data_IF_418868628060
#
_entry.id   IF_418868628060
#
_cell.length_a   1.000
_cell.length_b   1.000
_cell.length_c   1.000
_cell.angle_alpha   90.00
_cell.angle_beta   90.00
_cell.angle_gamma   90.00
#
_symmetry.space_group_name_H-M   'P 1'
#
loop_
_entity.id
_entity.type
_entity.pdbx_description
1 polymer ?
#
# COMPACT_ATOMS: atom_id res chain seq x y z
N UNK A 1 -25.68 0.68 -7.01
CA UNK A 1 -24.92 2.03 -7.46
C UNK A 1 -24.03 1.63 -8.97
N UNK A 2 -24.75 2.37 -9.43
CA UNK A 2 -23.97 2.06 -11.01
C UNK A 2 -23.42 3.33 -11.27
N UNK A 3 -21.94 3.34 -11.95
CA UNK A 3 -21.07 4.31 -12.51
C UNK A 3 -21.80 4.34 -13.72
N UNK A 4 -21.46 5.62 -14.58
CA UNK A 4 -21.89 5.95 -16.17
C UNK A 4 -20.48 6.21 -16.45
N UNK A 5 -19.61 5.73 -18.15
CA UNK A 5 -18.51 5.98 -18.50
C UNK A 5 -18.67 7.35 -18.49
N UNK A 6 -17.36 8.19 -18.09
CA UNK A 6 -17.34 9.86 -18.55
C UNK A 6 -16.67 10.20 -19.69
N UNK A 7 -17.50 10.06 -21.29
CA UNK A 7 -17.15 10.41 -22.24
C UNK A 7 -16.46 11.40 -22.37
N UNK A 8 -14.69 11.37 -22.72
CA UNK A 8 -13.78 12.09 -22.74
C UNK A 8 -14.11 13.33 -24.04
N UNK A 9 -14.38 14.40 -23.81
CA UNK A 9 -14.71 15.73 -25.09
C UNK A 9 -13.61 15.21 -25.86
N UNK A 10 -13.25 15.82 -26.77
CA UNK A 10 -12.76 15.61 -28.10
C UNK A 10 -11.28 16.28 -27.80
N UNK A 11 -9.95 16.03 -27.38
CA UNK A 11 -8.49 16.35 -27.32
C UNK A 11 -7.90 16.38 -25.68
N UNK A 12 -9.07 15.80 -24.43
CA UNK A 12 -8.98 15.21 -23.15
C UNK A 12 -7.91 13.90 -23.34
N UNK A 13 -6.84 13.89 -22.87
CA UNK A 13 -6.47 13.18 -22.47
C UNK A 13 -7.34 12.01 -21.66
N UNK A 14 -7.25 10.50 -22.14
CA UNK A 14 -8.57 9.65 -21.25
C UNK A 14 -8.48 9.86 -20.18
N UNK A 15 -8.51 10.03 -19.00
CA UNK A 15 -8.67 9.57 -17.34
C UNK A 15 -8.55 8.29 -17.39
N UNK A 16 -6.96 7.99 -17.02
CA UNK A 16 -6.55 7.24 -16.81
C UNK A 16 -7.00 6.81 -15.00
N UNK A 17 -7.50 5.54 -14.47
CA UNK A 17 -7.70 5.51 -13.26
C UNK A 17 -6.58 5.31 -12.48
N UNK A 18 -6.40 6.75 -11.09
CA UNK A 18 -5.71 5.87 -10.06
C UNK A 18 -4.88 4.51 -10.28
N UNK A 19 -3.78 3.96 -10.38
CA UNK A 19 -3.45 3.13 -9.74
C UNK A 19 -2.23 3.20 -8.61
N UNK A 20 -3.04 2.58 -7.77
CA UNK A 20 -1.65 2.49 -6.35
C UNK A 20 -1.47 1.00 -6.01
N UNK A 21 -0.10 0.46 -6.42
CA UNK A 21 0.34 -0.53 -6.23
C UNK A 21 0.46 -0.60 -4.19
N UNK A 22 -0.22 -1.43 -3.96
CA UNK A 22 -0.48 -1.20 -2.42
C UNK A 22 -0.44 -2.91 -1.93
N UNK A 23 0.47 -3.45 -0.78
CA UNK A 23 1.02 -4.45 -0.73
C UNK A 23 0.81 -4.57 0.75
N UNK A 24 0.42 -5.63 1.36
CA UNK A 24 0.37 -6.26 2.67
C UNK A 24 1.89 -6.59 3.23
N UNK A 25 2.24 -6.34 4.08
CA UNK A 25 3.89 -6.19 4.38
C UNK A 25 3.18 -7.19 6.04
N UNK A 26 4.11 -8.20 6.17
CA UNK A 26 3.88 -8.89 7.50
C UNK A 26 5.24 -8.82 8.36
N UNK A 27 5.38 -8.31 9.45
CA UNK A 27 6.52 -8.69 10.10
C UNK A 27 6.23 -9.73 10.74
N UNK A 28 7.91 -10.09 10.80
CA UNK A 28 7.74 -11.72 11.71
C UNK A 28 8.52 -11.54 13.15
N UNK A 29 9.08 -10.30 13.29
CA UNK A 29 9.50 -9.52 14.63
C UNK A 29 8.94 -9.69 16.00
N UNK A 30 7.94 -10.46 15.80
CA UNK A 30 6.80 -10.23 17.14
C UNK A 30 5.81 -11.25 17.87
N UNK A 31 6.89 -12.47 18.81
CA UNK A 31 5.79 -13.11 19.17
C UNK A 31 4.70 -12.94 19.12
N UNK A 32 3.53 -13.77 18.40
CA UNK A 32 2.39 -14.46 18.97
C UNK A 32 1.45 -14.02 19.79
N UNK A 33 0.29 -13.36 19.53
CA UNK A 33 -1.30 -14.23 19.63
C UNK A 33 -2.37 -14.39 18.31
N UNK A 34 -2.80 -15.62 18.15
CA UNK A 34 -3.67 -15.62 16.78
C UNK A 34 -5.01 -14.71 16.66
N UNK A 35 -5.31 -13.98 17.85
CA UNK A 35 -6.06 -12.64 17.44
C UNK A 35 -5.72 -11.46 17.61
N UNK A 36 -4.12 -11.44 17.72
CA UNK A 36 -3.49 -10.46 17.53
C UNK A 36 -2.47 -10.07 16.11
N UNK A 37 -3.05 -11.56 15.04
CA UNK A 37 -2.70 -11.50 13.80
C UNK A 37 -2.84 -10.18 12.63
N UNK A 38 -3.76 -8.99 12.81
CA UNK A 38 -3.83 -7.57 12.80
C UNK A 38 -2.68 -6.50 13.05
N UNK A 39 -2.22 -7.09 14.12
CA UNK A 39 -1.59 -5.92 14.76
C UNK A 39 -0.06 -6.23 13.86
N UNK A 40 0.30 -7.61 12.93
CA UNK A 40 1.57 -7.57 12.81
C UNK A 40 1.38 -7.40 11.35
N UNK A 41 0.39 -6.78 10.84
CA UNK A 41 -0.12 -6.67 9.35
C UNK A 41 0.47 -5.29 9.29
N UNK A 42 1.40 -4.63 8.10
CA UNK A 42 1.47 -3.08 7.63
C UNK A 42 0.83 -2.99 6.13
N UNK A 43 0.37 -2.44 6.18
CA UNK A 43 -0.12 -1.88 4.62
C UNK A 43 1.03 -0.98 3.81
N UNK A 44 1.17 -1.11 2.83
CA UNK A 44 2.45 0.02 2.60
C UNK A 44 1.99 0.35 0.86
N UNK A 45 2.15 1.37 0.62
CA UNK A 45 2.17 1.64 -1.54
C UNK A 45 3.91 1.65 -1.88
N UNK A 46 3.64 0.57 -2.18
CA UNK A 46 4.69 0.77 -3.03
C UNK A 46 5.14 2.22 -4.32
N UNK A 47 5.96 2.64 -3.99
CA UNK A 47 5.94 4.08 -4.98
C UNK A 47 7.03 3.92 -6.01
N UNK A 48 8.58 2.74 -5.50
CA UNK A 48 9.01 2.74 -6.53
C UNK A 48 9.74 1.57 -6.31
N UNK A 49 10.26 0.97 -7.50
CA UNK A 49 11.01 -0.31 -7.59
C UNK A 49 12.50 -0.59 -8.33
N UNK A 50 13.40 -0.58 -7.79
CA UNK A 50 14.82 0.04 -8.64
C UNK A 50 15.46 -1.20 -7.93
N UNK A 51 16.86 -0.91 -8.73
CA UNK A 51 18.20 -1.36 -8.52
C UNK A 51 19.14 -0.53 -8.08
N UNK A 52 19.72 -0.92 -6.82
CA UNK A 52 20.87 0.53 -6.51
C UNK A 52 21.89 0.56 -6.82
N UNK A 53 22.12 1.48 -7.22
CA UNK A 53 23.24 1.83 -8.23
C UNK A 53 25.07 1.12 -7.36
N UNK A 54 25.62 0.59 -8.37
CA UNK A 54 26.90 -0.48 -7.83
C UNK A 54 27.47 0.69 -6.62
N UNK A 55 27.84 1.99 -7.05
CA UNK A 55 28.83 2.69 -5.82
C UNK A 55 27.84 2.80 -4.73
N UNK A 56 26.58 2.94 -4.17
CA UNK A 56 25.61 2.94 -3.18
C UNK A 56 25.84 1.79 -2.39
N UNK A 57 26.22 0.51 -2.92
CA UNK A 57 25.96 -0.57 -2.20
C UNK A 57 25.81 -2.07 -3.32
N UNK A 58 26.16 -3.11 -3.27
CA UNK A 58 25.14 -4.26 -3.85
C UNK A 58 24.44 -4.89 -3.05
N UNK A 59 23.10 -5.16 -3.70
CA UNK A 59 22.09 -5.96 -3.41
C UNK A 59 21.78 -7.13 -5.06
N UNK A 60 21.96 -8.05 -4.27
CA UNK A 60 21.41 -9.03 -4.36
C UNK A 60 19.83 -9.31 -5.29
N UNK A 61 19.17 -8.22 -5.02
CA UNK A 61 17.19 -8.25 -5.25
C UNK A 61 17.63 -6.82 -4.97
N UNK A 62 16.14 -6.69 -6.24
CA UNK A 62 15.61 -4.97 -6.19
C UNK A 62 15.28 -4.52 -5.05
N UNK A 63 15.06 -3.12 -4.99
CA UNK A 63 14.86 -2.85 -4.16
C UNK A 63 13.09 -1.67 -3.75
N UNK A 64 12.38 -1.68 -2.84
CA UNK A 64 11.34 -1.32 -2.99
C UNK A 64 11.63 0.37 -2.32
N UNK A 65 11.11 1.51 -2.47
CA UNK A 65 10.37 2.09 -1.54
C UNK A 65 9.41 2.67 -1.89
N UNK A 66 8.78 2.13 -0.21
CA UNK A 66 7.57 2.20 0.35
C UNK A 66 6.88 3.17 0.95
N UNK A 67 5.84 3.71 0.84
CA UNK A 67 5.02 4.27 2.06
C UNK A 67 4.55 3.86 2.49
N UNK A 68 4.41 3.44 4.32
CA UNK A 68 3.93 3.04 5.43
C UNK A 68 2.46 3.79 5.61
N UNK A 69 1.58 2.45 5.73
CA UNK A 69 0.25 3.09 6.50
C UNK A 69 0.12 2.27 7.57
N UNK A 70 -0.71 3.02 9.00
CA UNK A 70 -1.00 2.66 9.84
C UNK A 70 -1.66 0.64 9.76
N UNK A 71 -0.98 0.76 11.01
CA UNK A 71 -1.19 -1.14 10.83
C UNK A 71 -2.71 -1.66 11.19
N UNK A 72 -3.28 -1.89 10.71
CA UNK A 72 -4.94 -2.68 11.05
C UNK A 72 -5.24 -3.28 12.30
N UNK A 73 -5.69 -1.47 12.95
CA UNK A 73 -5.65 -1.88 14.33
C UNK A 73 -6.97 -1.90 14.51
N UNK A 74 -7.91 -0.63 13.56
CA UNK A 74 -9.02 -0.14 14.12
C UNK A 74 -10.31 -0.75 13.33
N UNK A 75 -11.45 -1.55 13.06
CA UNK A 75 -12.17 -1.87 12.27
C UNK A 75 -13.37 -1.21 12.29
N UNK A 76 -13.89 -0.40 11.61
CA UNK A 76 -15.26 0.57 11.15
C UNK A 76 -16.09 -0.28 11.57
N UNK A 77 -17.14 0.02 12.88
CA UNK A 77 -18.11 -0.93 13.12
C UNK A 77 -19.37 -1.46 12.02
N UNK A 78 -19.45 0.02 11.13
CA UNK A 78 -20.88 0.03 10.05
C UNK A 78 -20.59 -1.04 9.09
N UNK A 79 -19.36 -0.57 8.69
CA UNK A 79 -18.57 -1.08 6.99
C UNK A 79 -18.12 -2.89 7.49
N UNK A 80 -17.35 -2.38 8.20
CA UNK A 80 -16.36 -3.64 8.86
C UNK A 80 -15.02 -3.64 7.84
N UNK A 81 -14.95 -2.22 7.37
CA UNK A 81 -13.68 -2.50 7.03
C UNK A 81 -12.75 -1.88 8.03
N UNK A 82 -11.20 -1.69 7.43
CA UNK A 82 -9.72 -1.21 8.24
C UNK A 82 -9.68 0.36 7.66
N UNK A 83 -9.74 1.27 8.92
CA UNK A 83 -9.32 2.36 8.63
C UNK A 83 -7.58 2.29 8.44
N UNK A 84 -6.92 3.38 7.35
CA UNK A 84 -5.59 2.90 7.31
C UNK A 84 -5.73 4.84 6.98
N UNK A 85 -4.36 5.19 7.82
CA UNK A 85 -4.01 6.53 7.83
C UNK A 85 -2.44 6.38 7.28
N UNK A 86 -2.11 7.45 6.14
CA UNK A 86 -0.60 7.37 5.92
C UNK A 86 0.23 7.27 7.50
N UNK A 87 1.07 6.59 7.80
CA UNK A 87 2.02 6.69 8.56
C UNK A 87 3.12 8.06 8.23
N UNK A 88 3.14 8.87 9.35
CA UNK A 88 4.53 9.72 9.11
C UNK A 88 5.57 9.24 9.78
N UNK A 89 5.70 7.92 10.07
CA UNK A 89 7.43 7.47 9.92
C UNK A 89 8.44 7.53 9.28
#
# INVERSE_FOLDING_TARGET
ISARPKVAARGCKASSPARFDMAFVWDKGHQQSFFSACDAICIAQVRAIFKLPDHLGHYLHPLAYVEWFTSLRCREPISGQFLITCSTR
#
